data_IF_875137430244
#
_entry.id   IF_875137430244
#
_cell.length_a   1.000
_cell.length_b   1.000
_cell.length_c   1.000
_cell.angle_alpha   90.00
_cell.angle_beta   90.00
_cell.angle_gamma   90.00
#
_symmetry.space_group_name_H-M   'P 1'
#
loop_
_entity.id
_entity.type
_entity.pdbx_description
1 polymer ?
#
# COMPACT_ATOMS: atom_id res chain seq x y z
N UNK A 1 6.61 17.58 -23.34
CA UNK A 1 5.47 17.48 -21.99
C UNK A 1 6.03 17.08 -21.15
N UNK A 2 6.05 15.27 -21.22
CA UNK A 2 6.08 14.14 -20.08
C UNK A 2 7.05 14.41 -18.96
N UNK A 3 7.91 14.70 -19.24
CA UNK A 3 8.95 15.12 -18.37
C UNK A 3 8.44 16.65 -17.38
N UNK A 4 8.36 17.35 -18.08
CA UNK A 4 7.64 18.27 -16.99
C UNK A 4 6.41 18.24 -16.21
N UNK A 5 5.73 16.91 -17.02
CA UNK A 5 4.67 16.65 -15.97
C UNK A 5 5.00 15.68 -14.77
N UNK A 6 5.97 14.85 -15.19
CA UNK A 6 6.45 14.14 -13.83
C UNK A 6 7.24 14.77 -13.04
N UNK A 7 8.39 15.90 -13.23
CA UNK A 7 9.21 16.10 -12.49
C UNK A 7 8.49 17.07 -11.20
N UNK A 8 6.96 18.22 -11.87
CA UNK A 8 6.28 18.86 -10.82
C UNK A 8 4.74 17.77 -9.87
N UNK A 9 4.91 16.47 -10.55
CA UNK A 9 4.26 15.66 -9.74
C UNK A 9 4.85 15.10 -8.79
N UNK A 10 5.99 14.38 -9.08
CA UNK A 10 7.45 14.37 -8.55
C UNK A 10 7.38 14.80 -7.63
N UNK A 11 7.47 16.74 -7.33
CA UNK A 11 8.23 17.27 -6.33
C UNK A 11 6.95 17.20 -5.52
N UNK A 12 5.43 17.44 -6.58
CA UNK A 12 4.78 17.38 -5.42
C UNK A 12 3.96 16.54 -4.72
N UNK A 13 4.32 15.28 -4.73
CA UNK A 13 4.12 13.54 -4.02
C UNK A 13 5.28 13.54 -2.97
N UNK A 14 6.52 13.51 -3.83
CA UNK A 14 7.73 13.73 -2.69
C UNK A 14 8.36 14.84 -2.13
N UNK A 15 7.80 15.61 -2.49
CA UNK A 15 8.68 16.99 -1.88
C UNK A 15 7.98 16.98 0.47
N UNK A 16 6.83 17.05 0.42
CA UNK A 16 5.93 17.26 1.42
C UNK A 16 7.22 16.34 2.27
N UNK A 17 6.95 14.69 1.97
CA UNK A 17 7.28 13.79 3.09
C UNK A 17 9.18 13.91 3.43
N UNK A 18 10.11 14.53 2.32
CA UNK A 18 11.11 14.77 2.00
C UNK A 18 11.58 15.54 3.09
N UNK A 19 10.69 17.03 3.25
CA UNK A 19 10.79 17.86 4.01
C UNK A 19 9.80 17.06 5.86
N UNK A 20 9.38 16.52 5.81
CA UNK A 20 8.39 15.82 6.90
C UNK A 20 9.49 15.48 7.25
N UNK A 21 10.22 14.12 7.04
CA UNK A 21 11.24 13.45 7.30
C UNK A 21 12.66 14.30 7.98
N UNK A 22 12.82 15.28 7.27
CA UNK A 22 13.84 16.00 7.64
C UNK A 22 13.80 16.63 8.90
N UNK A 23 12.55 17.43 8.75
CA UNK A 23 11.89 17.79 10.02
C UNK A 23 11.62 17.76 11.37
N UNK A 24 11.53 16.41 11.26
CA UNK A 24 10.73 15.68 12.13
C UNK A 24 12.08 14.16 12.78
N UNK A 25 12.10 13.80 13.99
CA UNK A 25 13.21 13.35 14.72
C UNK A 25 12.97 11.75 14.06
N UNK A 26 12.28 11.87 12.74
CA UNK A 26 12.41 10.33 12.76
C UNK A 26 13.61 10.10 11.33
N UNK A 27 14.28 10.98 10.75
CA UNK A 27 15.57 10.72 10.23
C UNK A 27 16.57 10.35 11.11
N UNK A 28 16.64 10.75 12.74
CA UNK A 28 17.88 10.19 13.71
C UNK A 28 17.81 8.53 14.25
N UNK A 29 16.13 8.07 13.86
CA UNK A 29 16.22 6.85 13.77
C UNK A 29 16.24 5.91 12.34
N UNK A 30 16.80 5.12 12.62
CA UNK A 30 17.16 3.79 11.01
C UNK A 30 15.58 3.74 10.85
N UNK A 31 14.87 4.44 10.27
CA UNK A 31 13.45 3.80 10.36
C UNK A 31 13.21 3.78 8.78
N UNK A 32 14.44 3.94 7.84
CA UNK A 32 14.33 4.03 6.25
C UNK A 32 14.53 2.29 5.93
N UNK A 33 14.87 1.50 6.75
CA UNK A 33 14.96 0.09 6.80
C UNK A 33 13.66 -0.88 6.79
N UNK A 34 12.43 -0.01 7.58
CA UNK A 34 11.49 -0.33 8.37
C UNK A 34 10.80 -0.06 7.04
N UNK A 35 10.63 1.13 6.71
CA UNK A 35 9.84 1.75 5.79
C UNK A 35 9.65 0.57 4.41
N UNK A 36 11.49 0.45 4.18
CA UNK A 36 11.87 -0.43 3.05
C UNK A 36 11.16 -1.65 3.18
N UNK A 37 10.98 -2.40 4.71
CA UNK A 37 10.54 -3.84 4.54
C UNK A 37 9.00 -3.40 4.34
N UNK A 38 8.03 -2.09 5.25
CA UNK A 38 6.75 -2.13 4.77
C UNK A 38 6.66 -2.33 3.42
N UNK A 39 7.14 -1.22 2.67
CA UNK A 39 6.83 -1.37 1.27
C UNK A 39 6.54 -2.48 0.47
N UNK A 40 7.85 -3.50 0.99
CA UNK A 40 8.08 -4.84 0.26
C UNK A 40 7.11 -5.69 0.62
N UNK A 41 6.21 -5.19 1.69
CA UNK A 41 5.15 -6.55 2.41
C UNK A 41 3.84 -6.04 1.57
N UNK A 42 3.72 -4.52 1.60
CA UNK A 42 2.82 -3.49 0.99
C UNK A 42 2.19 -4.19 -0.38
N UNK A 43 3.40 -4.39 -1.71
CA UNK A 43 3.94 -4.36 -2.53
C UNK A 43 2.91 -5.94 -2.98
N UNK A 44 3.95 -6.72 -1.88
CA UNK A 44 2.98 -8.23 -1.88
C UNK A 44 1.26 -8.57 -2.05
N UNK A 45 1.15 -7.91 -0.80
CA UNK A 45 -0.19 -7.63 -0.89
C UNK A 45 -0.96 -7.21 -1.80
N UNK A 46 -0.42 -6.22 -2.30
CA UNK A 46 -1.18 -5.50 -3.73
C UNK A 46 -1.29 -6.66 -4.76
N UNK A 47 -0.46 -6.91 -5.07
CA UNK A 47 0.01 -7.99 -6.14
C UNK A 47 -0.81 -9.37 -5.83
N UNK A 48 -1.19 -10.03 -4.70
CA UNK A 48 -2.17 -10.62 -4.12
C UNK A 48 -3.95 -10.66 -4.61
N UNK A 49 -4.05 -9.29 -4.06
CA UNK A 49 -5.23 -8.48 -4.47
C UNK A 49 -5.39 -8.63 -5.88
N UNK A 50 -4.64 -8.10 -6.70
CA UNK A 50 -4.64 -8.11 -8.32
C UNK A 50 -4.73 -9.49 -8.83
N UNK A 51 -4.16 -10.51 -8.09
CA UNK A 51 -4.30 -11.71 -8.69
C UNK A 51 -5.77 -12.33 -8.12
N UNK A 52 -6.28 -12.36 -7.14
CA UNK A 52 -7.69 -12.61 -6.38
C UNK A 52 -8.81 -11.73 -7.27
N UNK A 53 -8.35 -10.47 -7.46
CA UNK A 53 -9.05 -9.55 -8.30
C UNK A 53 -9.67 -10.28 -9.73
N UNK A 54 -8.54 -10.29 -10.25
CA UNK A 54 -8.37 -11.05 -11.66
C UNK A 54 -8.43 -12.76 -11.88
N UNK A 55 -8.93 -13.52 -10.35
CA UNK A 55 -9.12 -15.04 -10.83
C UNK A 55 -11.15 -14.84 -10.47
N UNK A 56 -11.30 -14.81 -9.68
CA UNK A 56 -12.65 -14.18 -9.10
C UNK A 56 -13.97 -13.07 -9.65
N UNK A 57 -13.09 -12.18 -10.27
CA UNK A 57 -14.28 -11.41 -10.75
C UNK A 57 -13.84 -11.18 -11.92
N UNK A 58 -15.35 -11.70 -12.52
CA UNK A 58 -16.05 -12.60 -13.82
C UNK A 58 -16.30 -10.87 -14.93
N UNK A 59 -15.61 -10.46 -15.39
CA UNK A 59 -16.22 -9.60 -17.09
C UNK A 59 -17.50 -9.90 -17.28
N UNK A 60 -18.34 -9.08 -16.49
CA UNK A 60 -19.96 -8.65 -17.42
C UNK A 60 -19.99 -8.25 -18.84
N UNK A 61 -20.79 -9.12 -19.57
CA UNK A 61 -20.57 -8.78 -20.95
C UNK A 61 -21.62 -8.22 -21.18
N UNK A 62 -22.75 -7.54 -19.99
CA UNK A 62 -23.87 -7.17 -20.45
C UNK A 62 -23.38 -5.72 -19.00
N UNK A 63 -24.30 -4.45 -19.08
CA UNK A 63 -24.11 -3.47 -18.10
C UNK A 63 -25.10 -3.50 -17.19
N UNK A 64 -25.41 -5.02 -16.95
CA UNK A 64 -26.43 -5.45 -15.66
C UNK A 64 -25.81 -5.79 -14.65
N UNK A 65 -26.36 -4.62 -13.40
CA UNK A 65 -25.48 -4.81 -11.58
C UNK A 65 -25.62 -6.23 -11.61
N UNK A 66 -24.54 -6.84 -11.39
CA UNK A 66 -24.06 -8.12 -10.43
C UNK A 66 -23.76 -8.03 -8.84
N UNK A 67 -25.15 -7.90 -7.80
CA UNK A 67 -24.75 -7.48 -6.49
C UNK A 67 -23.66 -8.49 -6.41
N UNK A 68 -23.56 -10.04 -6.57
CA UNK A 68 -22.62 -10.65 -6.19
C UNK A 68 -21.60 -10.23 -6.49
N UNK A 69 -20.72 -10.12 -7.49
CA UNK A 69 -19.61 -9.59 -7.60
C UNK A 69 -19.46 -8.14 -7.44
N UNK A 70 -20.03 -7.55 -6.77
CA UNK A 70 -19.59 -6.39 -6.21
C UNK A 70 -19.49 -6.59 -4.58
N UNK A 71 -20.33 -7.13 -4.17
CA UNK A 71 -20.12 -7.55 -2.60
C UNK A 71 -18.58 -8.26 -2.37
N UNK A 72 -18.30 -9.25 -3.90
CA UNK A 72 -16.65 -10.51 -3.94
C UNK A 72 -16.04 -9.07 -4.03
N UNK A 73 -16.03 -8.05 -4.60
CA UNK A 73 -14.81 -6.93 -4.98
C UNK A 73 -14.82 -6.48 -3.35
N UNK A 74 -15.75 -6.18 -2.53
CA UNK A 74 -15.97 -5.82 -1.44
C UNK A 74 -15.22 -6.09 -0.38
N UNK A 75 -15.72 -7.80 -0.25
CA UNK A 75 -14.69 -8.88 0.65
C UNK A 75 -13.55 -8.77 0.17
N UNK A 76 -12.53 -8.75 -0.84
CA UNK A 76 -11.53 -8.75 -1.06
C UNK A 76 -11.01 -7.90 -0.64
N UNK A 77 -11.39 -6.73 -0.72
CA UNK A 77 -11.00 -5.21 -0.15
C UNK A 77 -10.73 -5.18 1.02
N UNK A 78 -11.79 -5.56 1.46
CA UNK A 78 -11.82 -5.91 3.10
C UNK A 78 -10.55 -6.89 3.66
N UNK A 79 -10.06 -7.75 3.17
CA UNK A 79 -9.37 -8.86 3.62
C UNK A 79 -7.83 -8.36 2.94
N UNK A 80 -8.08 -7.40 1.84
CA UNK A 80 -6.33 -6.99 1.76
C UNK A 80 -6.29 -5.60 2.59
N UNK A 81 -7.05 -4.96 3.16
CA UNK A 81 -7.25 -3.94 4.20
C UNK A 81 -6.90 -4.66 5.96
N UNK A 82 -7.13 -5.62 5.92
CA UNK A 82 -6.76 -6.44 7.83
C UNK A 82 -5.59 -7.12 7.31
N UNK A 83 -5.20 -7.68 6.31
CA UNK A 83 -4.03 -8.10 6.22
C UNK A 83 -2.89 -7.39 6.35
N UNK A 84 -3.03 -6.23 5.37
CA UNK A 84 -1.92 -5.38 5.40
C UNK A 84 -2.48 -4.56 6.73
N UNK A 85 -2.78 -4.48 7.70
CA UNK A 85 -2.52 -4.12 9.05
C UNK A 85 -2.38 -4.72 10.25
N UNK A 86 -2.39 -5.98 9.65
CA UNK A 86 -1.51 -7.62 10.59
C UNK A 86 -0.42 -7.55 10.70
N UNK A 87 0.04 -7.15 8.71
CA UNK A 87 1.27 -7.37 8.56
C UNK A 87 2.64 -6.01 8.91
N UNK A 88 1.27 -5.12 9.16
CA UNK A 88 2.19 -3.71 9.87
C UNK A 88 2.11 -3.81 11.48
N UNK A 89 1.67 -4.21 11.80
CA UNK A 89 1.60 -4.21 13.12
C UNK A 89 2.59 -5.23 13.68
N UNK A 90 2.56 -6.43 12.88
CA UNK A 90 3.76 -7.45 12.90
C UNK A 90 5.05 -6.78 12.66
N UNK A 91 5.25 -6.15 11.77
CA UNK A 91 6.29 -5.61 11.63
C UNK A 91 6.83 -3.97 12.62
N UNK A 92 5.64 -3.68 12.99
CA UNK A 92 6.51 -2.35 14.36
C UNK A 92 6.57 -2.94 15.83
N UNK A 93 5.67 -4.08 15.52
CA UNK A 93 5.93 -5.21 17.29
C UNK A 93 7.43 -5.57 17.03
N UNK A 94 8.20 -6.53 15.89
CA UNK A 94 9.09 -7.25 15.57
C UNK A 94 10.53 -5.58 15.73
N UNK A 95 9.86 -4.53 15.44
CA UNK A 95 11.03 -3.38 15.36
C UNK A 95 10.81 -3.06 16.81
N UNK A 96 10.36 -2.60 17.81
CA UNK A 96 10.66 -2.27 18.71
C UNK A 96 10.92 -3.31 19.55
N UNK A 97 10.64 -4.67 19.44
CA UNK A 97 11.67 -5.69 20.11
C UNK A 97 13.34 -6.20 19.88
N UNK A 98 13.50 -5.32 18.83
CA UNK A 98 15.10 -5.30 18.40
C UNK A 98 15.75 -3.91 19.22
N UNK A 99 14.85 -2.89 18.95
CA UNK A 99 15.72 -1.43 19.76
C UNK A 99 15.73 -1.54 21.26
N UNK A 100 15.08 -2.33 21.89
CA UNK A 100 15.25 -2.05 23.39
C UNK A 100 16.24 -3.29 24.09
#
# INVERSE_FOLDING_TARGET
MTVFHLFNCGILTFGPHAVYYSATPLSEYDTGGTSVKAAIVYLGTALVKLICLATFLKVPENDNFDPYQELLKALIGFIDVARLYFALAQLTHRNISQNH
#
